data_IF_417937224549
#
_entry.id   IF_417937224549
#
_cell.length_a   1.000
_cell.length_b   1.000
_cell.length_c   1.000
_cell.angle_alpha   90.00
_cell.angle_beta   90.00
_cell.angle_gamma   90.00
#
_symmetry.space_group_name_H-M   'P 1'
#
loop_
_entity.id
_entity.type
_entity.pdbx_description
1 polymer ?
#
# COMPACT_ATOMS: atom_id res chain seq x y z
N UNK A 1 -47.32 -49.03 19.21
CA UNK A 1 -46.11 -49.70 19.67
C UNK A 1 -44.80 -49.55 19.00
N UNK A 2 -44.14 -48.75 18.98
CA UNK A 2 -43.99 -47.26 19.23
C UNK A 2 -43.23 -46.61 17.99
N UNK A 3 -43.40 -45.00 17.20
CA UNK A 3 -42.50 -44.78 16.65
C UNK A 3 -41.61 -44.01 17.83
N UNK A 4 -40.17 -44.08 17.64
CA UNK A 4 -38.87 -43.41 17.80
C UNK A 4 -38.45 -42.52 16.57
N UNK A 5 -39.30 -42.05 16.58
CA UNK A 5 -38.15 -40.50 15.87
C UNK A 5 -36.95 -39.83 16.10
N UNK A 6 -36.05 -39.79 14.80
CA UNK A 6 -35.06 -39.37 14.85
C UNK A 6 -34.86 -37.76 15.54
N UNK A 7 -34.59 -37.21 16.39
CA UNK A 7 -34.35 -36.24 16.53
C UNK A 7 -33.54 -35.22 15.57
N UNK A 8 -34.17 -33.57 15.14
CA UNK A 8 -33.82 -33.28 13.91
C UNK A 8 -32.81 -32.44 14.35
N UNK A 9 -31.69 -32.40 13.29
CA UNK A 9 -30.53 -32.20 13.66
C UNK A 9 -30.12 -30.34 14.37
N UNK A 10 -30.26 -30.21 15.03
CA UNK A 10 -30.14 -29.18 16.00
C UNK A 10 -28.21 -28.99 15.14
N UNK A 11 -28.11 -27.99 14.17
CA UNK A 11 -27.64 -27.10 13.44
C UNK A 11 -27.64 -25.89 14.40
N UNK A 12 -27.07 -25.69 15.43
CA UNK A 12 -26.57 -24.76 16.28
C UNK A 12 -25.23 -24.58 16.11
N UNK A 13 -25.24 -23.72 14.79
CA UNK A 13 -23.82 -22.73 14.88
C UNK A 13 -23.20 -22.20 16.11
N UNK A 14 -22.33 -22.76 16.39
CA UNK A 14 -21.85 -22.71 17.95
C UNK A 14 -21.51 -20.61 17.34
N UNK A 15 -22.27 -19.77 18.61
CA UNK A 15 -21.81 -18.65 18.57
C UNK A 15 -20.55 -17.76 17.84
N UNK A 16 -19.60 -18.67 18.24
CA UNK A 16 -18.00 -18.94 17.77
C UNK A 16 -17.98 -19.36 16.27
N UNK A 17 -18.19 -20.13 15.90
CA UNK A 17 -18.31 -20.25 14.38
C UNK A 17 -18.94 -18.87 13.49
N UNK A 18 -20.07 -18.47 13.91
CA UNK A 18 -20.69 -17.42 13.28
C UNK A 18 -20.14 -16.09 13.61
N UNK A 19 -19.57 -15.80 14.96
CA UNK A 19 -18.18 -14.86 15.19
C UNK A 19 -16.81 -14.72 14.33
N UNK A 20 -16.37 -15.91 14.16
CA UNK A 20 -15.48 -16.09 13.28
C UNK A 20 -15.22 -16.09 12.22
N UNK A 21 -16.70 -16.36 11.53
CA UNK A 21 -17.00 -16.50 10.01
C UNK A 21 -17.55 -14.60 9.77
N UNK A 22 -18.08 -13.70 10.41
CA UNK A 22 -18.35 -12.51 10.83
C UNK A 22 -16.66 -11.51 10.98
N UNK A 23 -15.70 -12.14 11.44
CA UNK A 23 -14.58 -11.30 11.69
C UNK A 23 -13.51 -11.49 10.51
N UNK A 24 -13.83 -12.57 9.91
CA UNK A 24 -13.04 -13.16 9.07
C UNK A 24 -13.55 -12.19 7.44
N UNK A 25 -14.78 -12.28 7.43
CA UNK A 25 -15.74 -11.41 6.56
C UNK A 25 -15.65 -9.49 6.54
N UNK A 26 -15.20 -9.63 7.91
CA UNK A 26 -15.01 -8.12 7.85
C UNK A 26 -13.91 -7.67 7.34
N UNK A 27 -12.52 -8.61 7.94
CA UNK A 27 -10.80 -8.39 7.73
C UNK A 27 -11.26 -8.43 6.25
N UNK A 28 -12.49 -8.62 5.31
CA UNK A 28 -11.85 -8.84 3.54
C UNK A 28 -12.29 -7.55 3.19
N UNK A 29 -13.02 -6.50 4.01
CA UNK A 29 -13.16 -5.37 3.51
C UNK A 29 -12.06 -4.15 3.53
N UNK A 30 -11.28 -4.60 3.95
CA UNK A 30 -9.65 -4.12 4.08
C UNK A 30 -9.60 -3.27 2.60
N UNK A 31 -9.76 -2.29 2.60
CA UNK A 31 -8.73 -1.61 0.91
C UNK A 31 -7.41 -2.07 1.18
N UNK A 32 -7.28 -2.62 -0.39
CA UNK A 32 -6.02 -3.18 -0.84
C UNK A 32 -5.52 -1.81 -1.37
N UNK A 33 -4.19 -1.06 -0.99
CA UNK A 33 -3.93 -0.43 -1.89
C UNK A 33 -3.69 -0.80 -3.26
N UNK A 34 -4.88 0.30 -4.00
CA UNK A 34 -4.95 0.50 -5.18
C UNK A 34 -4.17 1.17 -6.35
N UNK A 35 -3.64 0.55 -7.36
CA UNK A 35 -3.50 0.96 -8.41
C UNK A 35 -4.13 2.32 -8.89
N UNK A 36 -3.48 3.39 -8.68
CA UNK A 36 -4.35 4.63 -9.31
C UNK A 36 -3.52 5.87 -9.97
N UNK A 37 -3.99 6.26 -10.95
CA UNK A 37 -3.63 6.84 -12.36
C UNK A 37 -3.90 8.94 -10.91
N UNK A 38 -3.24 9.40 -10.61
CA UNK A 38 -4.02 10.95 -9.99
C UNK A 38 -4.36 11.91 -11.05
N UNK A 39 -5.05 12.30 -11.03
CA UNK A 39 -4.94 14.07 -11.93
C UNK A 39 -4.12 15.04 -11.50
N UNK A 40 -3.96 16.25 -11.96
CA UNK A 40 -2.85 17.02 -11.64
C UNK A 40 -3.33 18.14 -9.99
N UNK A 41 -4.78 18.12 -10.44
CA UNK A 41 -5.49 18.94 -8.92
C UNK A 41 -5.39 17.55 -8.05
N UNK A 42 -5.89 16.53 -7.97
CA UNK A 42 -5.91 15.80 -6.86
C UNK A 42 -4.95 15.48 -6.61
N UNK A 43 -3.33 15.02 -7.08
CA UNK A 43 -2.39 15.02 -6.72
C UNK A 43 -1.67 16.11 -6.03
N UNK A 44 -1.95 17.19 -6.66
CA UNK A 44 -1.22 18.36 -5.46
C UNK A 44 -2.44 18.75 -4.59
N UNK A 45 -3.55 18.30 -4.36
CA UNK A 45 -4.59 18.41 -2.99
C UNK A 45 -3.46 17.05 -1.60
N UNK A 46 -3.55 15.85 -2.14
CA UNK A 46 -3.08 14.85 -2.03
C UNK A 46 -1.78 14.85 -1.00
N UNK A 47 -0.59 15.69 -1.92
CA UNK A 47 0.76 16.21 -1.68
C UNK A 47 0.62 17.10 -0.57
N UNK A 48 -0.38 17.92 -0.37
CA UNK A 48 -0.45 19.23 0.29
C UNK A 48 -0.75 18.40 2.16
N UNK A 49 -2.04 17.87 1.59
CA UNK A 49 -2.27 16.99 2.32
C UNK A 49 -1.12 16.01 3.46
N UNK A 50 -0.12 15.43 2.90
CA UNK A 50 0.84 15.01 3.57
C UNK A 50 1.97 16.16 3.80
N UNK A 51 1.43 17.11 4.06
CA UNK A 51 3.09 18.03 4.36
C UNK A 51 3.87 18.61 3.50
N UNK A 52 3.34 18.10 2.28
CA UNK A 52 4.84 18.54 1.17
C UNK A 52 5.11 19.40 0.60
N UNK A 53 4.25 21.00 0.93
CA UNK A 53 4.31 21.92 0.84
C UNK A 53 5.20 22.70 1.36
N UNK A 54 6.71 23.62 1.14
CA UNK A 54 7.76 23.49 1.17
C UNK A 54 9.10 22.89 1.70
N UNK A 55 8.28 21.51 1.76
CA UNK A 55 9.28 20.22 2.54
C UNK A 55 10.47 20.89 1.84
N UNK A 56 11.63 20.26 2.62
CA UNK A 56 12.96 21.14 2.26
C UNK A 56 13.22 22.53 0.99
N UNK A 57 12.31 23.24 1.03
CA UNK A 57 12.51 24.48 0.18
C UNK A 57 11.68 23.79 -1.16
N UNK A 58 10.69 22.86 -1.02
CA UNK A 58 10.41 22.73 -2.43
C UNK A 58 9.14 22.99 -2.51
N UNK A 59 8.11 23.50 -3.64
CA UNK A 59 6.94 23.37 -3.61
C UNK A 59 5.93 22.47 -4.10
N UNK A 60 4.83 22.46 -3.81
CA UNK A 60 3.40 21.46 -4.27
C UNK A 60 4.22 21.34 -5.78
N UNK A 61 4.46 22.30 -6.58
CA UNK A 61 4.67 22.59 -7.65
C UNK A 61 5.59 21.66 -8.41
N UNK A 62 7.02 21.65 -7.82
CA UNK A 62 7.97 20.83 -8.07
C UNK A 62 7.61 19.34 -7.84
N UNK A 63 6.96 18.94 -6.72
CA UNK A 63 6.33 17.54 -6.48
C UNK A 63 5.95 16.72 -7.95
N UNK A 64 4.61 18.01 -8.08
CA UNK A 64 3.67 17.66 -8.82
C UNK A 64 4.44 17.17 -10.73
N UNK A 65 5.36 18.07 -10.77
CA UNK A 65 5.95 18.14 -12.26
C UNK A 65 6.83 17.16 -12.28
N UNK A 66 7.75 16.47 -10.70
CA UNK A 66 8.60 15.42 -10.69
C UNK A 66 7.74 14.09 -11.02
N UNK A 67 6.09 13.84 -10.40
CA UNK A 67 5.73 12.98 -10.56
C UNK A 67 4.92 12.59 -12.10
N UNK A 68 4.85 14.20 -12.74
CA UNK A 68 4.60 14.09 -14.23
C UNK A 68 5.59 13.70 -15.15
N UNK A 69 7.08 13.50 -14.77
CA UNK A 69 8.09 13.60 -15.94
C UNK A 69 8.24 12.13 -15.54
N UNK A 70 8.37 11.59 -14.05
CA UNK A 70 8.59 10.27 -13.99
C UNK A 70 7.60 9.01 -13.90
N UNK A 71 6.34 9.30 -13.74
CA UNK A 71 5.57 8.43 -14.39
C UNK A 71 3.71 8.47 -15.04
N UNK A 72 3.86 9.58 -15.54
CA UNK A 72 2.81 10.28 -15.36
C UNK A 72 1.33 10.60 -14.46
N UNK A 73 1.84 10.37 -13.16
CA UNK A 73 0.83 10.34 -12.10
C UNK A 73 0.57 9.18 -12.06
N UNK A 74 1.39 7.98 -12.27
CA UNK A 74 0.55 7.03 -12.29
C UNK A 74 1.41 5.99 -11.02
N UNK A 75 0.71 5.62 -10.05
CA UNK A 75 1.25 4.97 -8.74
C UNK A 75 1.44 3.19 -9.02
N UNK A 76 0.96 2.68 -10.00
CA UNK A 76 1.39 1.86 -10.26
C UNK A 76 1.86 1.59 -11.29
N UNK A 77 3.46 2.47 -12.35
CA UNK A 77 4.33 2.73 -12.61
C UNK A 77 5.47 1.70 -12.55
N UNK A 78 5.84 0.83 -13.39
CA UNK A 78 7.14 0.43 -12.75
C UNK A 78 8.39 0.31 -14.34
N UNK A 79 9.54 0.57 -14.21
CA UNK A 79 10.44 0.86 -15.65
C UNK A 79 11.27 -0.22 -14.80
N UNK A 80 11.98 -1.27 -16.07
CA UNK A 80 13.04 -2.31 -15.72
C UNK A 80 14.18 -1.46 -16.28
N UNK A 81 15.40 -1.20 -15.48
CA UNK A 81 16.79 -1.14 -15.40
C UNK A 81 17.61 -1.84 -16.47
N UNK A 82 18.40 -1.92 -17.28
CA UNK A 82 19.25 -3.48 -17.57
C UNK A 82 20.22 -4.00 -16.46
N UNK A 83 20.61 -3.47 -15.19
CA UNK A 83 20.48 -4.23 -14.34
C UNK A 83 19.84 -5.16 -13.30
N UNK A 84 19.00 -5.56 -14.08
CA UNK A 84 17.75 -6.00 -13.25
C UNK A 84 16.69 -5.31 -12.10
N UNK A 85 17.16 -4.07 -11.87
CA UNK A 85 16.81 -3.44 -10.55
C UNK A 85 15.39 -2.62 -11.63
N UNK A 86 14.50 -2.23 -10.71
CA UNK A 86 13.08 -1.77 -11.07
C UNK A 86 13.09 -0.30 -10.24
N UNK A 87 12.38 0.33 -11.44
CA UNK A 87 11.73 2.15 -10.43
C UNK A 87 10.32 2.37 -10.55
N UNK A 88 9.70 2.50 -9.03
CA UNK A 88 8.89 1.51 -8.86
C UNK A 88 7.82 3.07 -8.49
N UNK A 89 6.66 2.85 -8.79
CA UNK A 89 5.60 3.83 -8.32
C UNK A 89 5.18 5.55 -8.82
N UNK A 90 5.18 6.24 -8.17
CA UNK A 90 4.32 7.51 -8.92
C UNK A 90 5.76 8.05 -8.52
N UNK A 91 7.02 7.96 -8.44
CA UNK A 91 7.94 8.76 -8.13
C UNK A 91 9.35 8.46 -8.63
N UNK A 92 8.90 6.80 -8.94
CA UNK A 92 10.09 5.84 -9.53
C UNK A 92 10.70 5.78 -8.75
N UNK A 93 11.16 5.19 -7.52
CA UNK A 93 12.17 5.05 -6.44
C UNK A 93 12.61 3.20 -6.95
N UNK A 94 13.93 3.04 -7.20
CA UNK A 94 15.03 2.56 -7.37
C UNK A 94 15.22 1.07 -6.47
N UNK A 95 14.59 -0.02 -6.54
CA UNK A 95 15.25 -1.22 -5.84
C UNK A 95 16.45 -1.86 -5.64
N UNK A 96 17.61 -0.77 -6.52
CA UNK A 96 18.98 -1.55 -6.09
C UNK A 96 19.39 -0.59 -4.91
N UNK A 97 18.96 0.07 -4.38
CA UNK A 97 19.25 1.26 -2.79
C UNK A 97 18.22 1.37 -2.30
N UNK A 98 16.94 1.52 -2.35
CA UNK A 98 15.92 2.68 -1.71
C UNK A 98 14.63 1.93 -1.19
N UNK A 99 14.20 0.73 -2.17
CA UNK A 99 13.25 -0.78 -1.35
C UNK A 99 13.38 -2.02 -2.04
N UNK A 100 12.96 -2.42 -1.35
CA UNK A 100 13.16 -4.39 -1.29
C UNK A 100 12.39 -4.72 -2.30
N UNK A 101 13.04 -5.35 -3.15
CA UNK A 101 12.28 -6.44 -4.20
C UNK A 101 11.92 -7.84 -3.70
N UNK A 102 11.64 -9.21 -3.90
CA UNK A 102 11.99 -10.25 -3.47
C UNK A 102 13.60 -10.51 -3.54
N UNK A 103 14.27 -9.98 -4.40
CA UNK A 103 15.54 -10.72 -4.25
C UNK A 103 15.87 -9.66 -2.67
N UNK A 104 17.03 -10.49 -1.94
CA UNK A 104 17.35 -9.91 -0.59
C UNK A 104 18.34 -9.26 -0.36
N UNK A 105 19.42 -9.09 -1.55
CA UNK A 105 20.60 -9.13 -1.43
C UNK A 105 21.17 -6.98 -1.91
N UNK A 106 19.98 -6.84 -2.16
CA UNK A 106 19.85 -4.66 -2.21
C UNK A 106 19.76 -3.94 -0.86
N UNK A 107 20.28 -2.83 -1.02
CA UNK A 107 20.16 -2.44 0.23
C UNK A 107 18.69 -1.93 0.43
N UNK A 108 18.04 -1.44 1.69
CA UNK A 108 16.66 -1.32 1.73
C UNK A 108 16.87 0.06 2.94
N UNK A 109 17.05 0.94 2.16
CA UNK A 109 17.42 2.43 3.19
C UNK A 109 15.87 2.60 3.94
N UNK A 110 14.88 2.73 2.90
CA UNK A 110 13.61 3.22 3.32
C UNK A 110 12.94 2.26 4.11
N UNK A 111 13.42 0.90 4.04
CA UNK A 111 12.85 -0.30 4.92
C UNK A 111 11.25 -0.51 4.65
N UNK A 112 11.24 -0.54 2.92
CA UNK A 112 10.18 -0.42 2.32
C UNK A 112 10.22 -1.54 1.68
N UNK A 113 8.91 -2.10 1.00
CA UNK A 113 9.29 -3.11 -0.32
C UNK A 113 8.71 -1.92 -1.69
N UNK A 114 9.36 -2.41 -2.86
CA UNK A 114 8.96 -1.60 -4.09
C UNK A 114 7.24 -1.80 -4.18
N UNK A 115 7.11 -2.98 -4.32
CA UNK A 115 5.34 -3.16 -4.42
C UNK A 115 4.70 -3.40 -3.25
N UNK A 116 3.30 -2.26 -3.73
CA UNK A 116 2.67 -2.44 -2.50
C UNK A 116 2.04 -3.58 -2.23
N UNK A 117 2.27 -4.79 -2.58
CA UNK A 117 2.06 -6.03 -1.88
C UNK A 117 2.50 -6.56 -0.60
N UNK A 118 1.56 -5.48 0.57
CA UNK A 118 1.64 -6.14 2.06
C UNK A 118 1.43 -7.67 1.96
N UNK A 119 2.62 -8.26 2.89
CA UNK A 119 2.18 -9.30 3.91
C UNK A 119 1.62 -8.81 4.80
N UNK A 120 -0.05 -9.23 4.67
CA UNK A 120 -0.40 -8.96 5.81
C UNK A 120 -0.39 -10.09 6.52
N UNK A 121 0.19 -10.17 7.68
CA UNK A 121 0.12 -10.91 9.18
C UNK A 121 0.42 -10.64 10.22
N UNK A 122 0.93 -9.28 10.67
CA UNK A 122 1.08 -8.23 11.64
C UNK A 122 1.11 -7.21 12.49
N UNK A 123 0.40 -5.99 11.61
CA UNK A 123 -0.35 -5.03 12.17
C UNK A 123 -1.57 -4.00 11.91
N UNK A 124 -2.24 -4.88 12.54
CA UNK A 124 -4.17 -4.35 12.28
C UNK A 124 -4.20 -3.00 13.42
N UNK A 125 -2.85 -2.24 13.85
CA UNK A 125 -3.25 -1.25 14.49
C UNK A 125 -2.47 -0.05 13.79
N UNK A 126 -3.47 1.41 13.30
CA UNK A 126 -3.42 2.11 12.87
C UNK A 126 -3.38 2.43 11.32
N UNK A 127 -4.29 3.59 11.20
CA UNK A 127 -4.26 4.81 9.83
C UNK A 127 -5.07 4.30 8.42
N UNK A 128 -6.11 4.49 8.31
CA UNK A 128 -6.66 4.90 7.45
C UNK A 128 -6.21 5.67 6.49
N UNK A 129 -6.06 6.14 4.79
CA UNK A 129 -5.60 6.70 4.09
C UNK A 129 -4.43 6.18 3.61
N UNK A 130 -4.26 5.81 2.08
CA UNK A 130 -3.68 6.14 1.24
C UNK A 130 -2.08 5.32 1.61
N UNK A 131 -1.93 4.19 1.45
CA UNK A 131 -0.49 3.83 2.49
C UNK A 131 0.99 4.06 1.26
N UNK A 132 0.16 3.63 0.33
CA UNK A 132 1.26 3.70 -0.89
C UNK A 132 1.90 5.25 -0.98
N UNK A 133 1.29 6.48 -0.57
CA UNK A 133 2.01 7.73 -1.20
C UNK A 133 2.56 8.24 0.10
N UNK A 134 2.48 7.75 1.49
CA UNK A 134 3.08 8.37 2.98
C UNK A 134 4.54 7.63 2.99
N UNK A 135 4.27 6.61 3.02
CA UNK A 135 5.68 5.48 2.70
C UNK A 135 6.65 5.75 1.82
N UNK A 136 6.12 6.26 0.52
CA UNK A 136 6.96 6.86 -0.38
C UNK A 136 7.27 8.05 -0.14
N UNK A 137 6.54 9.35 0.32
CA UNK A 137 7.11 10.78 0.64
C UNK A 137 8.16 10.55 1.84
N UNK A 138 8.01 9.56 2.83
CA UNK A 138 9.07 9.15 3.78
C UNK A 138 10.91 9.05 3.52
N UNK A 139 10.56 7.92 2.67
CA UNK A 139 11.95 7.76 1.63
C UNK A 139 12.29 8.42 0.79
N UNK A 140 11.46 9.28 0.63
CA UNK A 140 11.96 10.88 -0.29
C UNK A 140 12.36 11.57 0.32
N UNK A 141 11.94 12.17 1.81
CA UNK A 141 13.02 12.72 2.42
C UNK A 141 14.42 12.32 3.08
N UNK A 142 14.75 11.38 2.17
CA UNK A 142 16.01 10.49 2.59
C UNK A 142 16.73 10.44 1.25
N UNK A 143 16.50 10.67 0.16
CA UNK A 143 17.27 11.41 -0.95
C UNK A 143 17.40 12.45 -1.25
N UNK A 144 17.15 13.78 -0.14
CA UNK A 144 17.75 14.89 -0.24
C UNK A 144 18.38 15.10 0.73
N UNK A 145 19.02 14.20 1.42
CA UNK A 145 20.37 14.05 2.61
C UNK A 145 21.14 14.04 1.50
#
# INVERSE_FOLDING_TARGET
MDARGWPPGRWLCPPGIVLLAFASLLSCLLPSGQAKIYSRCELTRTLRNFGLEGYRGYSLADWVCLAYYTSGFNTAAVDHEADGSTNNGIFQVNSRKWCQNLDPEAPNLCQMYCSAKEKWVWVQFCHFLNVDLGKIIMCLSQFFI
#
